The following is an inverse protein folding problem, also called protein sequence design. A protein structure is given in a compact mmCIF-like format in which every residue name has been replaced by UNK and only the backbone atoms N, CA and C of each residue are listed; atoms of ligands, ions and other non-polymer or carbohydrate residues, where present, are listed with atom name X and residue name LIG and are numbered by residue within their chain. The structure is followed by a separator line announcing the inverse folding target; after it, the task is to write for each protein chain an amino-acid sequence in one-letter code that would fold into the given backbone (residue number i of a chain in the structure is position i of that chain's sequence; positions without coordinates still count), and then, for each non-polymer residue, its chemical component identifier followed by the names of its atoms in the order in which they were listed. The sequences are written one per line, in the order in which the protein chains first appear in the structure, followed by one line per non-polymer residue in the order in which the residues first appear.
data_IF_117564139664
#
_entry.id   IF_117564139664
#
_cell.length_a   1.000
_cell.length_b   1.000
_cell.length_c   1.000
_cell.angle_alpha   90.00
_cell.angle_beta   90.00
_cell.angle_gamma   90.00
#
_symmetry.space_group_name_H-M   'P 1'
#
loop_
_entity.id
_entity.type
_entity.pdbx_description
1 polymer ?
#
# COMPACT_ATOMS: atom_id res chain seq x y z
N UNK A 1 -0.47 -23.06 -17.70
CA UNK A 1 -0.06 -24.08 -16.63
C UNK A 1 0.47 -25.20 -16.87
N UNK A 2 1.22 -25.25 -16.64
CA UNK A 2 1.64 -26.99 -16.39
C UNK A 2 2.02 -27.80 -15.75
N UNK A 3 1.23 -28.72 -16.03
CA UNK A 3 0.54 -30.21 -14.65
C UNK A 3 1.79 -30.42 -14.40
N UNK A 4 1.93 -30.52 -12.41
CA UNK A 4 2.81 -30.65 -12.10
C UNK A 4 2.75 -32.42 -12.39
N UNK A 5 4.35 -33.10 -12.69
CA UNK A 5 4.31 -34.25 -12.54
C UNK A 5 3.85 -34.85 -11.19
N UNK A 6 3.44 -36.41 -11.24
CA UNK A 6 2.93 -36.98 -10.36
C UNK A 6 3.87 -37.90 -9.68
N UNK A 7 4.64 -37.98 -8.79
CA UNK A 7 5.50 -38.83 -8.50
C UNK A 7 5.17 -39.72 -7.15
N UNK A 8 5.77 -40.99 -7.47
CA UNK A 8 5.53 -41.92 -6.14
C UNK A 8 6.73 -42.20 -5.15
N UNK A 9 6.69 -42.43 -4.22
CA UNK A 9 7.84 -42.88 -3.17
C UNK A 9 8.42 -44.43 -4.08
N UNK A 10 9.87 -44.46 -3.78
CA UNK A 10 10.41 -45.70 -4.76
C UNK A 10 11.15 -45.30 -6.00
N UNK A 11 10.08 -44.31 -6.72
CA UNK A 11 10.67 -43.84 -7.94
C UNK A 11 11.94 -43.46 -8.49
N UNK A 12 12.43 -44.12 -9.26
CA UNK A 12 13.89 -43.65 -9.92
C UNK A 12 14.00 -42.14 -10.25
N UNK A 13 14.75 -41.26 -9.53
CA UNK A 13 15.01 -40.10 -9.98
C UNK A 13 15.85 -39.97 -11.13
N UNK A 14 14.83 -39.56 -12.35
CA UNK A 14 15.86 -39.50 -13.78
C UNK A 14 16.53 -37.71 -13.87
N UNK A 15 17.71 -37.95 -15.06
CA UNK A 15 18.04 -36.63 -15.02
C UNK A 15 16.91 -35.63 -15.85
N UNK A 16 15.78 -36.00 -15.95
CA UNK A 16 14.55 -35.32 -16.64
C UNK A 16 13.83 -34.55 -15.55
N UNK A 17 13.62 -35.02 -14.48
CA UNK A 17 12.76 -35.11 -12.92
C UNK A 17 13.75 -33.85 -12.28
N UNK A 18 14.84 -34.43 -12.31
CA UNK A 18 16.58 -33.62 -11.20
C UNK A 18 16.31 -32.31 -11.95
N UNK A 19 16.55 -31.99 -13.67
CA UNK A 19 16.57 -30.82 -13.73
C UNK A 19 15.60 -29.78 -13.94
N UNK A 20 14.08 -31.03 -13.75
CA UNK A 20 12.77 -29.55 -13.26
C UNK A 20 12.99 -29.63 -11.62
N UNK A 21 13.75 -30.27 -11.32
CA UNK A 21 13.71 -29.66 -9.50
C UNK A 21 14.53 -28.69 -9.44
N UNK A 22 15.53 -29.05 -10.27
CA UNK A 22 16.72 -27.59 -9.89
C UNK A 22 16.34 -26.50 -10.96
N UNK A 23 15.47 -26.17 -11.79
CA UNK A 23 14.95 -25.37 -12.42
C UNK A 23 14.02 -24.70 -11.00
N UNK A 24 12.81 -25.40 -10.54
CA UNK A 24 12.24 -24.95 -9.29
C UNK A 24 12.72 -24.10 -8.20
N UNK A 25 14.06 -25.05 -7.78
CA UNK A 25 14.80 -24.82 -6.81
C UNK A 25 15.43 -23.28 -7.21
N UNK A 26 15.85 -23.32 -8.94
CA UNK A 26 16.20 -22.17 -9.12
C UNK A 26 15.49 -20.64 -9.21
N UNK A 27 13.94 -21.15 -9.39
CA UNK A 27 13.13 -20.05 -9.55
C UNK A 27 12.65 -19.58 -8.03
N UNK A 28 12.83 -20.75 -7.61
CA UNK A 28 12.69 -20.09 -5.47
C UNK A 28 13.81 -19.35 -5.11
N UNK A 29 14.35 -19.78 -5.48
CA UNK A 29 16.09 -19.11 -5.02
C UNK A 29 15.76 -17.69 -4.97
N UNK A 30 15.80 -16.96 -3.43
CA UNK A 30 16.40 -15.81 -3.40
C UNK A 30 18.09 -15.10 -3.62
N UNK A 31 17.72 -14.55 -4.27
CA UNK A 31 19.10 -13.68 -4.85
C UNK A 31 19.41 -12.09 -4.22
N UNK A 32 20.05 -12.17 -4.31
CA UNK A 32 20.63 -10.78 -3.11
C UNK A 32 20.37 -9.94 -4.02
N UNK A 33 19.82 -8.79 -3.58
CA UNK A 33 20.53 -7.35 -4.37
C UNK A 33 20.69 -6.20 -4.02
N UNK A 34 21.58 -5.68 -4.46
CA UNK A 34 22.69 -4.92 -4.25
C UNK A 34 22.13 -4.39 -2.48
N UNK A 35 23.47 -4.27 -1.97
CA UNK A 35 23.63 -3.80 -0.29
C UNK A 35 22.58 -5.10 0.60
N UNK A 36 22.17 -6.04 0.20
CA UNK A 36 21.77 -7.46 0.69
C UNK A 36 22.72 -8.35 0.68
N UNK A 37 22.67 -8.74 1.98
CA UNK A 37 23.47 -10.32 2.33
C UNK A 37 22.69 -11.69 2.35
N UNK A 38 22.58 -12.16 1.71
CA UNK A 38 21.89 -13.67 2.20
C UNK A 38 22.37 -14.56 2.61
N UNK A 39 22.42 -15.32 3.64
CA UNK A 39 23.06 -16.62 4.48
C UNK A 39 21.89 -17.67 4.38
N UNK A 40 21.76 -18.87 3.61
CA UNK A 40 21.09 -19.74 3.96
C UNK A 40 21.22 -20.67 5.26
N UNK A 41 20.20 -21.07 5.91
CA UNK A 41 20.49 -21.96 7.29
C UNK A 41 19.42 -22.69 7.03
N UNK A 42 19.11 -23.99 7.53
CA UNK A 42 18.84 -25.24 7.58
C UNK A 42 17.12 -24.86 8.08
N UNK A 43 17.22 -23.64 8.60
CA UNK A 43 15.37 -23.33 9.10
C UNK A 43 15.15 -22.33 8.41
N UNK A 44 15.72 -21.74 7.37
CA UNK A 44 15.57 -20.87 6.02
C UNK A 44 16.60 -19.88 5.68
N UNK A 45 16.16 -18.60 4.95
CA UNK A 45 17.12 -17.42 4.61
C UNK A 45 17.51 -16.44 5.57
N UNK A 46 18.49 -16.45 5.99
CA UNK A 46 18.57 -14.99 7.10
C UNK A 46 18.79 -13.67 5.64
N UNK A 47 18.12 -12.39 5.88
CA UNK A 47 18.25 -11.63 4.87
C UNK A 47 19.35 -10.54 5.73
N UNK A 48 20.24 -10.14 5.57
CA UNK A 48 21.03 -9.01 6.58
C UNK A 48 21.10 -7.90 5.46
N UNK A 49 20.63 -6.77 5.91
CA UNK A 49 21.16 -5.78 4.83
C UNK A 49 22.12 -4.34 5.62
N UNK A 50 22.86 -3.86 4.90
CA UNK A 50 24.22 -3.05 5.27
C UNK A 50 24.12 -1.74 5.22
N UNK A 51 22.79 -1.07 4.90
CA UNK A 51 22.55 0.30 4.50
C UNK A 51 22.55 1.13 5.82
N UNK A 52 22.83 2.05 5.81
CA UNK A 52 22.15 3.00 7.23
C UNK A 52 20.54 2.51 7.05
N UNK A 53 19.75 2.23 8.35
CA UNK A 53 18.28 2.32 8.20
C UNK A 53 18.00 3.52 7.68
N UNK A 54 17.64 3.73 6.41
CA UNK A 54 16.70 4.91 6.28
C UNK A 54 15.81 5.28 7.24
N UNK A 55 15.37 6.11 7.93
CA UNK A 55 14.22 6.13 8.68
C UNK A 55 12.86 5.67 7.88
N UNK A 56 12.26 5.14 8.45
CA UNK A 56 11.40 4.13 7.86
C UNK A 56 10.23 5.06 9.00
N UNK A 57 9.16 5.69 8.41
CA UNK A 57 8.23 6.04 8.86
C UNK A 57 7.22 5.39 8.68
N UNK A 58 6.84 4.12 8.51
CA UNK A 58 5.86 3.24 8.48
C UNK A 58 4.68 3.53 9.93
N UNK A 59 3.52 3.40 9.91
CA UNK A 59 2.55 3.90 8.67
C UNK A 59 2.21 5.25 9.57
N UNK A 60 1.48 6.42 8.69
CA UNK A 60 1.04 7.19 9.06
C UNK A 60 -0.42 7.04 10.26
N UNK A 61 0.16 6.89 11.74
CA UNK A 61 -0.60 6.91 12.57
C UNK A 61 -2.22 7.69 12.70
N UNK A 62 -3.34 7.02 12.27
CA UNK A 62 -4.46 7.51 12.53
C UNK A 62 -4.92 7.49 13.99
N UNK A 63 -5.14 8.90 15.05
CA UNK A 63 -5.79 8.33 16.36
C UNK A 63 -7.15 9.52 16.01
N UNK A 64 -8.30 8.88 16.61
CA UNK A 64 -9.52 10.12 16.73
C UNK A 64 -9.73 10.89 17.63
N UNK A 65 -9.71 12.27 17.26
CA UNK A 65 -9.87 13.20 18.05
C UNK A 65 -11.56 13.09 18.51
N UNK A 66 -12.23 12.88 19.30
CA UNK A 66 -13.97 12.11 19.70
C UNK A 66 -14.53 11.66 18.52
N UNK A 67 -15.49 12.29 18.19
CA UNK A 67 -15.89 11.46 17.01
C UNK A 67 -16.16 12.30 15.44
N UNK A 68 -15.51 13.61 15.47
CA UNK A 68 -15.40 14.30 14.19
C UNK A 68 -14.15 14.75 13.74
N UNK A 69 -13.05 14.13 13.77
CA UNK A 69 -11.96 14.64 13.15
C UNK A 69 -11.30 13.39 13.76
N UNK A 70 -9.64 13.23 12.90
CA UNK A 70 -9.05 12.75 12.79
C UNK A 70 -7.27 13.03 13.08
N UNK A 71 -6.34 12.72 14.18
CA UNK A 71 -5.11 13.75 13.93
C UNK A 71 -4.32 12.43 13.57
N UNK A 72 -3.66 12.91 12.06
CA UNK A 72 -2.65 11.61 11.55
C UNK A 72 -1.20 12.13 12.24
N UNK A 73 -0.34 11.31 12.15
CA UNK A 73 1.10 11.70 12.44
C UNK A 73 1.75 11.56 11.43
N UNK A 74 2.83 12.38 11.20
CA UNK A 74 3.49 13.20 10.28
C UNK A 74 4.29 11.01 9.49
N UNK A 75 4.36 11.84 8.31
CA UNK A 75 4.96 10.68 7.98
C UNK A 75 5.17 11.43 6.22
N UNK A 76 6.38 10.24 5.18
CA UNK A 76 6.57 10.67 4.00
C UNK A 76 6.36 9.77 3.20
N UNK A 77 6.05 9.83 1.94
CA UNK A 77 5.79 8.83 1.18
C UNK A 77 6.97 9.90 -0.53
N UNK A 78 8.01 8.73 -0.75
CA UNK A 78 8.89 9.46 -1.58
C UNK A 78 9.31 10.72 -1.20
N UNK A 79 9.43 11.43 0.14
CA UNK A 79 10.25 12.79 0.80
C UNK A 79 9.41 13.89 0.58
N UNK A 80 7.82 13.51 -0.22
CA UNK A 80 7.30 13.87 0.08
C UNK A 80 5.97 14.10 1.19
N UNK A 81 5.53 15.00 1.90
CA UNK A 81 4.90 15.24 3.00
C UNK A 81 3.13 15.26 2.79
N UNK A 82 2.54 14.42 3.34
CA UNK A 82 0.99 15.02 2.63
C UNK A 82 0.21 15.94 3.43
N UNK A 83 -0.74 16.69 2.54
CA UNK A 83 -0.90 18.01 3.37
C UNK A 83 -2.84 17.93 4.04
N UNK A 84 -2.92 18.61 4.74
CA UNK A 84 -4.64 18.91 5.04
C UNK A 84 -5.02 20.32 4.54
N UNK A 85 -5.71 20.60 3.16
CA UNK A 85 -5.70 21.17 2.61
C UNK A 85 -3.70 22.01 2.28
N UNK A 86 -3.66 23.40 2.75
CA UNK A 86 -2.26 23.89 2.23
C UNK A 86 -1.15 23.57 3.60
N UNK A 87 -1.47 23.08 4.78
CA UNK A 87 -1.16 22.75 5.91
C UNK A 87 -0.38 21.40 5.68
N UNK A 88 0.74 21.55 5.85
CA UNK A 88 1.85 20.07 5.88
C UNK A 88 1.62 19.30 6.65
N UNK A 89 1.52 17.72 7.29
CA UNK A 89 1.55 16.92 8.58
C UNK A 89 1.97 17.35 9.76
N UNK A 90 3.18 17.72 9.67
CA UNK A 90 4.21 18.01 10.83
C UNK A 90 3.44 19.77 10.95
N UNK A 91 2.95 20.71 10.46
CA UNK A 91 2.53 21.98 10.87
C UNK A 91 3.20 22.50 10.10
N UNK A 92 3.37 23.81 10.35
CA UNK A 92 4.75 24.98 10.02
C UNK A 92 4.74 25.83 11.53
N UNK A 93 5.87 26.74 11.23
CA UNK A 93 5.66 28.02 12.01
C UNK A 93 4.46 28.31 12.59
N UNK A 94 3.60 28.72 11.81
CA UNK A 94 2.65 29.50 11.70
C UNK A 94 1.42 28.99 12.18
N UNK A 95 1.52 27.73 11.96
CA UNK A 95 0.19 26.94 11.99
C UNK A 95 0.42 25.53 12.48
N UNK A 96 -0.24 24.81 13.64
CA UNK A 96 -0.16 23.54 14.17
C UNK A 96 -0.33 22.28 13.43
N UNK A 97 0.18 21.23 13.34
CA UNK A 97 -0.37 20.06 12.57
C UNK A 97 -1.82 19.94 12.53
N UNK A 98 -1.98 19.98 10.81
CA UNK A 98 -3.66 19.72 11.10
C UNK A 98 -4.43 19.07 11.49
N UNK A 99 -5.67 18.72 11.70
CA UNK A 99 -6.81 17.93 11.90
C UNK A 99 -7.41 17.56 10.86
N UNK A 100 -7.69 16.17 10.29
CA UNK A 100 -9.01 15.75 9.28
C UNK A 100 -9.96 16.17 9.85
N UNK A 101 -11.07 17.50 9.68
CA UNK A 101 -12.21 17.72 10.54
C UNK A 101 -13.47 16.72 9.38
N UNK A 102 -14.03 15.59 9.96
CA UNK A 102 -15.28 14.75 9.16
C UNK A 102 -15.99 15.84 8.74
N UNK A 103 -17.04 16.55 8.98
CA UNK A 103 -17.96 17.40 8.71
C UNK A 103 -19.31 16.37 8.63
N UNK A 104 -19.34 15.85 7.43
CA UNK A 104 -20.17 14.93 7.74
C UNK A 104 -19.72 13.19 7.03
N UNK A 105 -19.54 12.42 8.14
CA UNK A 105 -18.41 11.26 7.82
C UNK A 105 -19.30 10.99 6.43
N UNK A 106 -18.31 10.47 5.54
CA UNK A 106 -18.75 9.13 4.52
C UNK A 106 -18.29 8.15 4.46
N UNK A 107 -19.06 7.55 4.82
CA UNK A 107 -20.03 5.95 5.12
C UNK A 107 -20.18 5.29 4.00
N UNK A 108 -19.90 3.88 3.76
CA UNK A 108 -20.40 2.87 3.10
C UNK A 108 -21.48 2.74 3.85
N UNK A 109 -22.52 1.55 3.00
CA UNK A 109 -24.10 1.04 3.97
C UNK A 109 -23.89 0.15 5.15
N UNK A 110 -22.04 -0.35 5.08
CA UNK A 110 -22.19 -1.12 6.28
C UNK A 110 -21.29 -0.47 7.20
N UNK A 111 -20.96 1.35 7.44
CA UNK A 111 -21.15 2.18 8.24
C UNK A 111 -19.45 1.63 8.75
N UNK A 112 -18.56 1.69 7.44
CA UNK A 112 -17.23 2.07 7.06
C UNK A 112 -17.24 3.09 6.49
N UNK A 113 -15.59 3.50 6.19
CA UNK A 113 -15.15 4.47 5.82
C UNK A 113 -13.57 4.39 5.42
N UNK A 114 -13.06 4.99 5.15
CA UNK A 114 -11.07 5.01 5.25
C UNK A 114 -10.52 6.69 5.13
N UNK A 115 -9.71 7.04 6.07
CA UNK A 115 -8.88 8.03 5.50
C UNK A 115 -7.91 7.50 4.81
N UNK A 116 -7.33 8.14 3.52
CA UNK A 116 -6.92 8.03 2.82
C UNK A 116 -5.72 9.36 2.02
N UNK A 117 -4.83 8.52 1.93
CA UNK A 117 -3.54 9.53 0.71
C UNK A 117 -4.17 9.99 -0.61
N UNK A 118 -4.88 10.97 -0.50
CA UNK A 118 -4.87 11.13 -2.46
C UNK A 118 -3.77 11.67 -2.92
N UNK A 119 -2.89 10.65 -3.77
CA UNK A 119 -1.93 10.82 -4.34
C UNK A 119 -2.62 11.28 -5.91
N UNK A 120 -1.72 12.77 -6.25
CA UNK A 120 -1.40 12.91 -7.88
C UNK A 120 -0.30 13.06 -8.18
N UNK A 121 -0.36 12.52 -9.73
CA UNK A 121 0.80 12.20 -10.53
C UNK A 121 0.52 13.22 -11.83
N UNK A 122 1.79 13.52 -12.21
CA UNK A 122 1.79 13.95 -13.64
C UNK A 122 2.25 12.94 -14.67
N UNK A 123 2.36 12.80 -15.93
CA UNK A 123 2.47 12.46 -17.16
C UNK A 123 3.05 11.23 -17.33
N UNK A 124 4.15 11.47 -16.63
CA UNK A 124 5.28 10.44 -16.19
C UNK A 124 4.96 9.83 -15.21
N UNK A 125 3.93 9.82 -14.01
CA UNK A 125 3.75 9.11 -13.65
C UNK A 125 4.36 9.52 -11.57
N UNK A 126 5.14 10.39 -11.74
CA UNK A 126 5.68 11.31 -10.30
C UNK A 126 4.92 11.89 -9.75
N UNK A 127 5.03 11.72 -8.89
CA UNK A 127 4.30 12.36 -7.95
C UNK A 127 4.07 13.91 -7.78
N UNK A 128 3.13 14.71 -7.72
CA UNK A 128 2.86 15.71 -7.79
C UNK A 128 2.37 16.47 -6.63
N UNK A 129 1.42 15.91 -6.13
CA UNK A 129 0.60 16.28 -4.93
C UNK A 129 0.08 15.57 -4.20
N UNK A 130 -0.40 15.41 -2.85
CA UNK A 130 -0.64 14.68 -1.59
C UNK A 130 -1.53 15.19 -0.73
N UNK A 131 -2.53 14.67 -0.34
CA UNK A 131 -3.37 15.25 0.27
C UNK A 131 -4.02 14.08 1.06
N UNK A 132 -4.56 14.37 2.83
CA UNK A 132 -5.29 13.45 3.37
C UNK A 132 -6.77 13.53 3.22
N UNK A 133 -7.45 12.90 2.96
CA UNK A 133 -8.97 12.72 2.84
C UNK A 133 -9.55 12.33 3.42
N UNK A 134 -10.67 12.10 3.80
CA UNK A 134 -12.38 10.62 4.53
C UNK A 134 -13.03 10.58 3.08
N UNK A 135 -12.96 9.35 2.95
CA UNK A 135 -13.74 9.06 1.76
C UNK A 135 -14.90 7.20 2.30
N UNK A 136 -15.74 6.99 1.69
CA UNK A 136 -15.79 6.00 1.94
C UNK A 136 -15.90 4.98 1.18
N UNK A 137 -15.19 4.91 -0.14
CA UNK A 137 -14.83 4.33 -1.17
C UNK A 137 -13.35 4.99 -1.99
N UNK A 138 -12.28 4.22 -1.20
CA UNK A 138 -10.94 4.98 -1.93
C UNK A 138 -10.70 4.62 -3.29
N UNK A 139 -11.34 3.70 -4.31
CA UNK A 139 -11.29 2.63 -5.49
C UNK A 139 -12.42 3.70 -6.58
N UNK A 140 -12.99 4.59 -5.47
CA UNK A 140 -14.59 5.71 -5.81
C UNK A 140 -14.09 6.50 -6.56
N UNK A 141 -14.54 7.35 -7.98
CA UNK A 141 -13.81 8.53 -8.49
C UNK A 141 -14.14 9.54 -7.62
N UNK A 142 -16.05 9.68 -7.05
CA UNK A 142 -16.25 10.38 -6.01
C UNK A 142 -15.72 10.15 -4.53
N UNK A 143 -15.14 9.07 -4.15
CA UNK A 143 -14.84 8.98 -2.60
C UNK A 143 -16.10 8.30 -2.16
N UNK A 144 -17.13 8.35 -2.62
CA UNK A 144 -18.66 8.22 -2.21
C UNK A 144 -19.73 7.30 -2.64
N UNK A 145 -19.73 6.97 -3.71
CA UNK A 145 -20.35 5.81 -4.13
C UNK A 145 -19.54 4.72 -4.96
N UNK A 146 -20.40 3.57 -4.36
CA UNK A 146 -19.16 2.24 -4.78
C UNK A 146 -18.85 2.51 -6.23
N UNK A 147 -17.69 1.88 -6.11
CA UNK A 147 -17.25 1.69 -7.96
C UNK A 147 -17.71 0.78 -9.10
N UNK A 148 -18.31 1.68 -10.00
CA UNK A 148 -18.83 0.97 -11.14
C UNK A 148 -17.88 -0.37 -11.57
N UNK A 149 -16.66 -0.27 -11.20
CA UNK A 149 -15.66 -1.93 -11.28
C UNK A 149 -14.88 -1.43 -10.13
N UNK A 150 -15.15 -2.53 -8.94
CA UNK A 150 -13.74 -2.88 -8.08
C UNK A 150 -12.58 -3.62 -9.06
N UNK A 151 -11.80 -2.35 -9.16
CA UNK A 151 -10.37 -2.77 -9.45
C UNK A 151 -9.81 -4.03 -8.00
N UNK A 152 -10.37 -4.82 -8.08
CA UNK A 152 -10.36 -5.63 -6.72
C UNK A 152 -8.60 -5.73 -6.85
N UNK A 153 -8.40 -5.54 -5.16
CA UNK A 153 -6.76 -5.27 -4.71
C UNK A 153 -6.04 -6.28 -5.45
N UNK A 154 -5.08 -5.43 -6.25
CA UNK A 154 -4.47 -6.51 -7.58
C UNK A 154 -3.68 -7.24 -6.97
N UNK A 155 -3.70 -8.70 -7.58
CA UNK A 155 -3.20 -9.74 -6.77
C UNK A 155 -1.94 -9.66 -6.19
N UNK A 156 -1.26 -8.67 -5.79
CA UNK A 156 0.17 -8.02 -5.61
C UNK A 156 0.01 -7.27 -5.13
N UNK A 157 -1.20 -6.76 -3.66
CA UNK A 157 -1.20 -5.83 -3.16
C UNK A 157 -1.18 -3.75 -4.10
N UNK A 158 -1.79 -4.17 -5.49
CA UNK A 158 -1.75 -2.53 -5.84
C UNK A 158 -3.64 -2.54 -5.45
N UNK A 159 -3.37 -0.93 -5.14
CA UNK A 159 -4.07 -0.22 -5.00
C UNK A 159 -5.00 0.37 -6.70
N UNK A 160 -6.09 0.18 -7.04
CA UNK A 160 -6.48 0.80 -8.30
C UNK A 160 -6.77 2.26 -7.89
N UNK A 161 -6.04 2.87 -9.45
CA UNK A 161 -6.10 4.77 -9.48
C UNK A 161 -7.82 4.99 -9.65
N UNK A 162 -7.59 5.84 -9.54
CA UNK A 162 -9.15 7.05 -10.11
C UNK A 162 -7.89 7.68 -11.29
N UNK A 163 -9.40 8.40 -12.15
CA UNK A 163 -9.06 9.56 -13.27
C UNK A 163 -8.61 10.39 -12.66
N UNK A 164 -7.92 11.07 -13.49
CA UNK A 164 -7.13 11.95 -13.88
C UNK A 164 -5.12 11.85 -13.19
N UNK A 165 -5.19 10.77 -13.10
CA UNK A 165 -3.84 10.37 -12.55
C UNK A 165 -3.62 10.26 -11.23
N UNK A 166 -4.62 9.86 -10.79
CA UNK A 166 -4.89 10.08 -9.06
C UNK A 166 -5.20 8.59 -8.60
N UNK A 167 -4.82 8.51 -7.42
CA UNK A 167 -4.75 7.01 -6.42
C UNK A 167 -5.35 7.50 -5.11
N UNK A 168 -6.24 7.13 -4.23
CA UNK A 168 -6.33 7.06 -2.57
C UNK A 168 -5.77 5.76 -2.21
N UNK A 169 -4.54 6.01 -1.59
CA UNK A 169 -3.83 5.06 -0.37
C UNK A 169 -4.31 5.50 0.83
N UNK A 170 -5.69 4.08 1.39
CA UNK A 170 -5.80 3.91 2.51
C UNK A 170 -5.05 3.55 3.65
N UNK A 171 -5.17 4.54 4.73
CA UNK A 171 -4.16 4.66 5.80
C UNK A 171 -4.53 3.90 6.86
N UNK A 172 -6.05 4.56 7.44
CA UNK A 172 -6.91 3.53 8.28
C UNK A 172 -8.41 3.28 7.93
N UNK A 173 -9.09 2.25 8.50
CA UNK A 173 -10.50 2.49 7.86
C UNK A 173 -11.08 3.04 9.24
N UNK A 174 -12.26 3.51 9.22
CA UNK A 174 -13.27 3.90 10.05
C UNK A 174 -13.92 3.30 10.45
N UNK A 175 -15.02 2.89 11.21
CA UNK A 175 -16.21 2.31 11.68
C UNK A 175 -17.13 2.51 12.63
N UNK A 176 -18.31 3.19 12.13
CA UNK A 176 -19.43 3.08 13.00
C UNK A 176 -19.98 2.26 13.73
N UNK A 177 -19.78 1.82 14.79
CA UNK A 177 -20.48 0.95 15.59
C UNK A 177 -22.24 1.67 15.48
N UNK A 178 -23.03 0.11 15.44
CA UNK A 178 -24.73 0.65 15.95
C UNK A 178 -24.92 1.43 17.08
N UNK A 179 -23.90 1.62 17.59
CA UNK A 179 -24.13 2.89 19.13
C UNK A 179 -23.67 4.00 18.63
N UNK A 180 -23.35 4.38 17.16
CA UNK A 180 -22.90 5.92 17.13
C UNK A 180 -21.76 5.66 17.20
N UNK A 181 -20.86 4.92 17.95
CA UNK A 181 -19.63 5.00 18.22
C UNK A 181 -18.93 5.27 17.06
N UNK A 182 -17.18 5.88 16.72
CA UNK A 182 -16.73 5.96 15.73
C UNK A 182 -15.50 4.90 16.19
N UNK A 183 -14.93 3.89 15.59
CA UNK A 183 -13.79 3.73 15.77
C UNK A 183 -12.41 3.97 14.51
N UNK A 184 -11.52 3.49 14.88
CA UNK A 184 -10.32 3.63 14.09
C UNK A 184 -9.76 2.63 13.87
N UNK A 185 -9.33 1.50 12.91
CA UNK A 185 -8.94 0.50 12.34
C UNK A 185 -7.82 0.47 11.57
N UNK A 186 -6.28 1.05 12.32
CA UNK A 186 -4.91 0.83 11.27
C UNK A 186 -4.86 0.34 10.02
N UNK A 187 -4.99 -0.03 9.24
CA UNK A 187 -4.19 -1.23 8.10
C UNK A 187 -2.41 -0.78 8.43
N UNK A 188 -2.68 -2.21 7.76
CA UNK A 188 -1.10 -2.30 7.71
C UNK A 188 -0.95 -3.25 6.71
N UNK A 189 -0.12 -2.73 5.76
CA UNK A 189 0.55 -3.83 4.66
C UNK A 189 1.23 -4.79 4.27
N UNK A 190 0.64 -6.15 4.98
CA UNK A 190 1.69 -7.03 5.10
C UNK A 190 3.13 -6.74 4.19
N UNK A 191 2.64 -7.15 2.90
CA UNK A 191 3.87 -7.31 1.52
C UNK A 191 4.27 -5.82 1.32
N UNK A 192 4.14 -4.90 2.30
CA UNK A 192 4.77 -3.26 1.93
C UNK A 192 4.78 -2.93 0.52
N UNK A 193 3.70 -3.80 -0.55
CA UNK A 193 3.90 -3.07 -1.91
C UNK A 193 2.82 -1.87 -2.04
N UNK A 194 3.48 -0.72 -1.52
CA UNK A 194 3.07 0.21 -1.53
C UNK A 194 2.22 0.87 -2.57
N UNK A 195 1.48 0.03 -3.78
CA UNK A 195 1.57 0.34 -5.04
C UNK A 195 0.76 0.65 -5.58
N UNK A 196 0.47 1.07 -6.91
CA UNK A 196 -1.12 1.58 -7.74
C UNK A 196 -0.94 1.38 -9.06
N UNK A 197 -2.14 1.17 -9.60
CA UNK A 197 -2.16 0.75 -10.96
C UNK A 197 -2.92 1.83 -11.40
N UNK A 198 -2.26 2.38 -12.81
CA UNK A 198 -3.50 3.68 -13.32
C UNK A 198 -4.37 3.35 -13.90
N UNK A 199 -5.63 3.44 -13.62
CA UNK A 199 -7.19 3.19 -13.98
C UNK A 199 -7.28 3.40 -15.55
N UNK A 200 -6.40 4.78 -16.39
CA UNK A 200 -6.39 5.18 -17.34
C UNK A 200 -5.70 3.71 -18.56
N UNK A 201 -4.68 3.00 -17.91
CA UNK A 201 -3.99 2.51 -18.93
C UNK A 201 -4.15 0.96 -17.87
N UNK A 202 -4.95 -0.14 -17.98
CA UNK A 202 -4.73 -1.53 -17.29
C UNK A 202 -3.63 -2.58 -17.39
N UNK A 203 -2.65 -1.90 -18.82
CA UNK A 203 -1.52 -2.43 -19.08
C UNK A 203 -0.16 -1.93 -18.62
N UNK A 204 -0.70 -0.60 -17.70
CA UNK A 204 0.75 -0.49 -16.98
C UNK A 204 0.97 -0.92 -16.22
N UNK A 205 2.82 -0.93 -15.46
CA UNK A 205 2.84 -1.48 -14.10
C UNK A 205 2.62 -1.04 -13.08
N UNK A 206 1.92 -1.92 -12.04
CA UNK A 206 1.86 -0.88 -11.01
C UNK A 206 3.22 0.14 -10.09
N UNK A 207 3.49 1.37 -9.77
CA UNK A 207 4.10 1.59 -9.47
C UNK A 207 4.30 2.12 -8.20
N UNK A 208 5.44 2.00 -7.11
CA UNK A 208 5.39 1.98 -5.77
C UNK A 208 5.85 3.17 -5.45
N UNK A 209 4.87 4.02 -4.45
CA UNK A 209 5.03 5.01 -3.95
C UNK A 209 6.16 5.55 -2.30
N UNK A 210 6.44 4.67 -1.89
CA UNK A 210 7.04 4.63 -0.81
C UNK A 210 8.65 4.62 -1.27
N UNK A 211 8.94 3.34 -2.80
CA UNK A 211 10.25 3.66 -2.54
C UNK A 211 10.71 4.43 -4.27
N UNK A 212 11.75 5.21 -4.06
CA UNK A 212 11.88 5.17 -4.77
C UNK A 212 13.00 4.53 -5.65
N UNK A 213 12.06 4.47 -6.86
CA UNK A 213 12.45 3.00 -7.76
C UNK A 213 13.89 4.18 -8.52
N UNK A 214 14.98 2.94 -8.04
CA UNK A 214 16.08 3.75 -9.13
C UNK A 214 15.79 4.44 -10.37
N UNK A 215 16.03 5.66 -10.67
CA UNK A 215 15.55 6.50 -11.47
C UNK A 215 17.12 6.10 -12.64
#
# INVERSE_FOLDING_TARGET
MTELPFVRRGQPITAELWNKLVAAVRSVRLLPGDGARLRSTPDGTLVGFDAAPSPWPHAFQVTLFGQTAAQISSGLVNGIEPKIGDVPMSGTDKQPPPRLEFGKLKLDPNNRGYVAIEITCDDKWKITTMEMVQVAYFDSENGEDPPTRSGGVSAIGGIPGISGRRVRYPVAMLVQRKSGQLDVVQIVFFNLAHRAQPRDNQSDAARHFFWPGAA
#
